data_IF_189566483271
#
_entry.id   IF_189566483271
#
_cell.length_a   1.000
_cell.length_b   1.000
_cell.length_c   1.000
_cell.angle_alpha   90.00
_cell.angle_beta   90.00
_cell.angle_gamma   90.00
#
_symmetry.space_group_name_H-M   'P 1'
#
loop_
_entity.id
_entity.type
_entity.pdbx_description
1 polymer ?
#
# COMPACT_ATOMS: atom_id res chain seq x y z
N UNK A 1 32.47 -25.48 -81.05
CA UNK A 1 31.41 -24.89 -81.44
C UNK A 1 30.56 -23.87 -80.43
N UNK A 2 30.73 -22.94 -80.35
CA UNK A 2 30.40 -21.54 -79.54
C UNK A 2 29.12 -21.40 -80.53
N UNK A 3 27.93 -21.21 -79.43
CA UNK A 3 26.37 -20.17 -80.38
C UNK A 3 26.61 -18.82 -79.86
N UNK A 4 26.47 -18.45 -81.05
CA UNK A 4 26.06 -16.76 -80.22
C UNK A 4 24.96 -16.64 -79.41
N UNK A 5 25.25 -15.64 -78.41
CA UNK A 5 23.61 -15.41 -77.86
C UNK A 5 23.42 -14.14 -78.93
N UNK A 6 21.18 -14.18 -78.73
CA UNK A 6 21.33 -13.52 -79.75
C UNK A 6 20.45 -12.59 -78.68
N UNK A 7 20.00 -11.36 -80.00
CA UNK A 7 20.06 -9.79 -78.85
C UNK A 7 18.91 -9.66 -78.00
N UNK A 8 18.87 -9.58 -76.70
CA UNK A 8 17.80 -9.08 -76.10
C UNK A 8 17.42 -7.90 -75.99
N UNK A 9 16.13 -8.14 -76.90
CA UNK A 9 14.73 -7.08 -76.76
C UNK A 9 14.38 -6.45 -75.54
N UNK A 10 14.99 -5.47 -74.96
CA UNK A 10 14.36 -4.56 -73.76
C UNK A 10 12.65 -4.27 -74.16
N UNK A 11 11.90 -4.86 -73.43
CA UNK A 11 10.88 -4.49 -73.18
C UNK A 11 10.44 -2.80 -72.87
N UNK A 12 9.80 -2.35 -73.02
CA UNK A 12 9.52 -1.21 -72.65
C UNK A 12 8.39 -1.37 -71.65
N UNK A 13 8.71 -0.69 -70.37
CA UNK A 13 8.61 -0.54 -69.10
C UNK A 13 7.47 -0.06 -68.92
N UNK A 14 5.47 -0.29 -68.70
CA UNK A 14 5.06 0.16 -68.83
C UNK A 14 4.95 1.44 -67.78
N UNK A 15 4.16 2.67 -68.06
CA UNK A 15 4.31 4.02 -67.16
C UNK A 15 3.59 3.79 -66.08
N UNK A 16 2.99 2.70 -65.79
CA UNK A 16 1.84 2.51 -64.55
C UNK A 16 3.10 1.70 -63.57
N UNK A 17 3.71 1.01 -63.85
CA UNK A 17 4.71 0.38 -62.91
C UNK A 17 5.78 1.19 -62.50
N UNK A 18 6.41 2.28 -63.29
CA UNK A 18 7.41 3.41 -63.02
C UNK A 18 6.48 3.97 -61.99
N UNK A 19 5.54 4.67 -62.11
CA UNK A 19 4.25 5.45 -61.40
C UNK A 19 4.60 4.42 -59.98
N UNK A 20 3.98 3.47 -59.94
CA UNK A 20 4.01 2.51 -58.66
C UNK A 20 5.21 2.39 -57.62
N UNK A 21 6.12 2.10 -58.79
CA UNK A 21 8.09 1.93 -58.12
C UNK A 21 8.26 3.24 -57.78
N UNK A 22 7.92 4.66 -58.04
CA UNK A 22 7.58 6.10 -57.49
C UNK A 22 7.30 6.14 -56.04
N UNK A 23 6.28 5.64 -56.24
CA UNK A 23 5.40 5.90 -54.91
C UNK A 23 5.90 4.97 -54.09
N UNK A 24 5.89 3.32 -54.02
CA UNK A 24 7.17 2.71 -53.10
C UNK A 24 7.95 3.77 -52.41
N UNK A 25 9.06 4.08 -53.94
CA UNK A 25 10.31 4.62 -53.32
C UNK A 25 9.79 5.90 -52.28
N UNK A 26 9.22 7.05 -52.88
CA UNK A 26 8.34 7.87 -51.93
C UNK A 26 7.96 7.64 -50.45
N UNK A 27 7.04 6.73 -50.53
CA UNK A 27 6.77 5.93 -49.19
C UNK A 27 7.74 5.43 -48.16
N UNK A 28 8.89 4.84 -48.91
CA UNK A 28 10.01 4.08 -47.94
C UNK A 28 10.88 5.34 -47.66
N UNK A 29 11.08 6.48 -48.60
CA UNK A 29 11.84 8.07 -47.98
C UNK A 29 10.84 7.89 -46.87
N UNK A 30 9.89 8.19 -46.96
CA UNK A 30 9.10 9.28 -45.76
C UNK A 30 8.89 8.09 -44.68
N UNK A 31 9.58 6.70 -44.82
CA UNK A 31 9.15 5.67 -43.79
C UNK A 31 10.45 5.66 -42.92
N UNK A 32 11.75 6.03 -43.88
CA UNK A 32 13.10 6.07 -42.97
C UNK A 32 13.20 7.84 -42.62
N UNK A 33 12.60 8.71 -43.09
CA UNK A 33 13.23 10.02 -42.61
C UNK A 33 11.86 10.85 -42.01
N UNK A 34 10.78 10.44 -41.62
CA UNK A 34 9.65 10.10 -40.66
C UNK A 34 10.48 10.21 -39.72
N UNK A 35 10.61 11.16 -38.67
CA UNK A 35 11.27 11.00 -37.45
C UNK A 35 9.85 10.01 -36.39
N UNK A 36 10.80 8.90 -36.37
CA UNK A 36 10.25 7.95 -35.07
C UNK A 36 9.97 9.00 -33.96
N UNK A 37 8.79 9.15 -33.48
CA UNK A 37 8.17 10.37 -32.53
C UNK A 37 8.89 9.44 -31.37
N UNK A 38 9.51 10.26 -30.53
CA UNK A 38 10.27 10.35 -29.58
C UNK A 38 9.88 8.91 -28.99
N UNK A 39 10.41 7.76 -29.40
CA UNK A 39 10.99 6.71 -28.73
C UNK A 39 11.04 7.30 -26.84
N UNK A 40 9.92 6.91 -26.19
CA UNK A 40 10.29 6.79 -25.01
C UNK A 40 11.13 6.04 -24.75
N UNK A 41 12.32 6.11 -24.57
CA UNK A 41 13.41 4.98 -23.44
C UNK A 41 12.81 4.50 -22.53
N UNK A 42 11.85 3.34 -22.80
CA UNK A 42 12.03 3.03 -21.21
C UNK A 42 13.17 2.37 -20.97
N UNK A 43 13.85 3.64 -20.22
CA UNK A 43 15.20 2.97 -19.37
C UNK A 43 14.70 1.40 -18.44
N UNK A 44 15.06 0.16 -19.26
CA UNK A 44 14.69 -0.44 -18.31
C UNK A 44 15.41 -0.73 -16.68
N UNK A 45 14.14 -0.38 -15.85
CA UNK A 45 14.77 0.01 -14.30
C UNK A 45 15.93 -1.45 -14.17
N UNK A 46 17.29 -1.00 -14.22
CA UNK A 46 18.06 -1.51 -13.38
C UNK A 46 17.29 -2.25 -12.08
N UNK A 47 16.54 -3.05 -11.75
CA UNK A 47 16.13 -3.54 -10.62
C UNK A 47 17.44 -3.58 -9.47
N UNK A 48 17.43 -2.32 -8.53
CA UNK A 48 18.86 -2.45 -8.22
C UNK A 48 18.96 -3.31 -7.04
N UNK A 49 19.20 -4.59 -7.08
CA UNK A 49 19.63 -5.61 -6.24
C UNK A 49 20.64 -5.38 -5.32
N UNK A 50 20.31 -5.52 -4.20
CA UNK A 50 21.11 -5.26 -3.46
C UNK A 50 22.13 -6.24 -3.50
N UNK A 51 23.61 -5.88 -3.88
CA UNK A 51 24.75 -6.87 -4.39
C UNK A 51 24.89 -7.43 -2.42
N UNK A 52 24.96 -6.64 -1.39
CA UNK A 52 25.69 -7.02 -0.41
C UNK A 52 24.53 -7.05 0.45
N UNK A 53 24.32 -7.92 1.22
CA UNK A 53 23.38 -8.59 2.79
C UNK A 53 23.19 -6.88 3.36
N UNK A 54 24.00 -6.22 3.78
CA UNK A 54 24.11 -5.39 4.81
C UNK A 54 23.85 -3.70 3.91
N UNK A 55 23.12 -4.27 2.54
CA UNK A 55 22.43 -2.96 2.01
C UNK A 55 21.06 -2.41 2.62
N UNK A 56 20.69 -1.01 2.27
CA UNK A 56 19.61 -0.92 2.76
C UNK A 56 18.53 -2.13 2.61
N UNK A 57 17.72 -2.18 3.74
CA UNK A 57 16.28 -3.24 3.22
C UNK A 57 15.35 -2.63 2.50
N UNK A 58 15.21 -1.49 2.16
CA UNK A 58 14.40 -1.27 0.88
C UNK A 58 14.82 -1.98 -0.63
N UNK A 59 16.19 -2.32 -0.64
CA UNK A 59 16.59 -3.16 -1.78
C UNK A 59 16.59 -4.57 -1.42
N UNK A 60 16.05 -5.77 -2.69
CA UNK A 60 15.86 -7.03 -2.21
C UNK A 60 17.45 -7.67 -2.27
N UNK A 61 17.26 -7.78 -1.61
CA UNK A 61 19.12 -8.75 -1.87
C UNK A 61 18.75 -10.40 -1.86
N UNK A 62 19.31 -10.89 -3.00
CA UNK A 62 19.82 -12.30 -3.53
C UNK A 62 20.76 -12.84 -2.48
N UNK A 63 20.50 -13.61 -1.92
CA UNK A 63 21.79 -14.64 -1.52
C UNK A 63 22.54 -15.18 -2.64
N UNK A 64 23.80 -14.63 -2.87
CA UNK A 64 24.63 -15.00 -3.98
C UNK A 64 25.05 -16.55 -3.27
N UNK A 65 24.61 -17.55 -4.34
CA UNK A 65 25.75 -19.20 -4.12
C UNK A 65 26.98 -18.50 -3.76
N UNK A 66 27.96 -18.26 -3.64
CA UNK A 66 29.46 -17.70 -3.39
C UNK A 66 29.92 -19.31 -3.77
N UNK A 67 30.61 -19.55 -4.67
CA UNK A 67 31.98 -20.29 -5.10
C UNK A 67 32.89 -19.95 -4.00
N UNK A 68 33.30 -20.37 -2.73
CA UNK A 68 34.27 -20.12 -1.95
C UNK A 68 35.70 -19.83 -2.43
N UNK A 69 35.41 -18.73 -2.15
CA UNK A 69 36.84 -17.67 -2.73
C UNK A 69 36.97 -16.40 -3.50
N UNK A 70 35.57 -16.01 -3.84
CA UNK A 70 35.39 -14.63 -4.31
C UNK A 70 35.01 -13.20 -3.00
N UNK A 71 36.05 -12.68 -2.68
CA UNK A 71 35.48 -11.58 -1.79
C UNK A 71 34.29 -10.47 -2.34
N UNK A 72 33.70 -10.71 -0.95
CA UNK A 72 32.65 -9.74 -1.46
C UNK A 72 32.82 -8.34 -1.33
N UNK A 73 32.42 -7.92 -2.68
CA UNK A 73 32.73 -6.23 -2.45
C UNK A 73 32.41 -5.50 -1.52
N UNK A 74 32.66 -4.76 -0.91
CA UNK A 74 32.37 -3.58 0.17
C UNK A 74 30.83 -3.11 -0.77
N UNK A 75 29.97 -2.99 0.67
CA UNK A 75 28.10 -2.41 -0.21
C UNK A 75 28.88 -0.64 -0.43
N UNK A 76 27.50 -0.62 -1.43
CA UNK A 76 27.86 0.44 -2.17
C UNK A 76 27.85 1.80 -0.98
N UNK A 77 28.52 3.21 -1.01
CA UNK A 77 27.79 4.03 -0.56
C UNK A 77 26.59 4.85 -1.07
N UNK A 78 25.51 5.16 -0.27
CA UNK A 78 24.44 5.58 -0.98
C UNK A 78 24.14 6.88 -0.28
N UNK A 79 24.21 7.94 -1.13
CA UNK A 79 23.43 9.23 -0.41
C UNK A 79 22.24 9.32 -0.81
N UNK A 80 21.43 9.69 0.13
CA UNK A 80 20.14 10.57 -0.07
C UNK A 80 19.98 11.62 0.55
N UNK A 81 19.11 12.41 -0.38
CA UNK A 81 18.83 14.07 -0.09
C UNK A 81 17.23 14.05 0.39
N UNK A 82 16.84 13.87 1.66
CA UNK A 82 15.35 13.51 1.97
C UNK A 82 14.73 14.98 1.78
N UNK A 83 15.04 16.01 1.26
CA UNK A 83 14.39 17.05 0.81
C UNK A 83 14.16 16.82 -0.84
N UNK A 84 14.48 16.21 -1.37
CA UNK A 84 14.11 15.60 -2.58
C UNK A 84 12.92 14.81 -2.70
N UNK A 85 12.26 14.05 -1.44
CA UNK A 85 11.61 13.15 -1.10
C UNK A 85 10.25 14.20 -1.43
N UNK A 86 9.30 13.69 -2.61
CA UNK A 86 8.06 14.61 -2.70
C UNK A 86 6.88 13.64 -2.21
N UNK A 87 6.05 14.49 -1.88
CA UNK A 87 4.82 14.04 -1.53
C UNK A 87 3.76 14.78 -2.21
N UNK A 88 3.18 14.55 -3.11
CA UNK A 88 2.27 15.78 -4.15
C UNK A 88 1.03 14.94 -3.76
N UNK A 89 -0.03 16.51 -4.83
CA UNK A 89 -1.07 15.80 -5.44
C UNK A 89 -1.47 14.75 -6.79
N UNK A 90 -0.07 14.44 -7.44
CA UNK A 90 0.32 13.65 -8.60
C UNK A 90 1.17 12.71 -8.17
N UNK A 91 1.03 11.59 -7.73
CA UNK A 91 2.10 10.65 -6.91
C UNK A 91 2.68 9.90 -8.30
N UNK A 92 1.82 9.47 -9.05
CA UNK A 92 2.31 9.35 -10.21
C UNK A 92 3.19 9.48 -11.38
N UNK A 93 3.33 11.28 -11.65
CA UNK A 93 4.11 11.32 -12.51
C UNK A 93 5.07 11.94 -11.96
N UNK A 94 5.50 12.21 -10.54
CA UNK A 94 6.62 12.31 -9.60
C UNK A 94 7.23 11.11 -8.96
N UNK A 95 6.85 10.16 -9.43
CA UNK A 95 7.30 8.55 -9.42
C UNK A 95 7.31 8.67 -7.80
N UNK A 96 6.24 8.70 -7.32
CA UNK A 96 6.55 8.81 -5.60
C UNK A 96 6.55 7.38 -5.37
N UNK A 97 7.52 6.57 -3.95
CA UNK A 97 7.31 5.63 -3.57
C UNK A 97 6.60 5.31 -2.19
N UNK A 98 5.70 4.36 -2.76
CA UNK A 98 4.30 3.92 -1.45
C UNK A 98 5.08 2.60 -0.96
N UNK A 99 5.12 2.82 0.29
CA UNK A 99 5.29 1.27 1.10
C UNK A 99 3.85 1.06 1.93
N UNK A 100 3.09 -0.56 1.13
CA UNK A 100 2.06 -0.78 1.53
C UNK A 100 2.53 -1.90 2.84
N UNK A 101 1.71 -1.16 3.77
CA UNK A 101 2.19 -2.00 5.80
C UNK A 101 1.18 -3.12 6.36
N UNK A 102 1.12 -4.19 6.02
CA UNK A 102 0.01 -5.03 6.15
C UNK A 102 0.33 -5.81 7.53
N UNK A 103 -0.13 -6.02 8.78
CA UNK A 103 0.16 -6.45 9.76
C UNK A 103 -1.07 -7.83 9.29
N UNK A 104 -0.50 -8.73 9.45
CA UNK A 104 -0.98 -10.30 8.70
C UNK A 104 -0.90 -11.39 9.74
N UNK A 105 -2.63 -12.19 10.48
CA UNK A 105 -2.69 -12.98 11.33
C UNK A 105 -3.00 -13.96 10.51
N UNK A 106 -3.82 -14.14 9.30
CA UNK A 106 -4.64 -14.68 8.45
C UNK A 106 -4.56 -13.90 7.14
N UNK A 107 -4.23 -15.04 6.01
CA UNK A 107 -4.06 -14.40 4.34
C UNK A 107 -5.12 -14.66 4.61
N UNK A 108 -5.68 -13.71 3.41
CA UNK A 108 -7.13 -13.67 2.35
C UNK A 108 -6.68 -13.56 1.15
N UNK A 109 -7.22 -14.61 0.23
CA UNK A 109 -6.85 -14.32 -0.99
C UNK A 109 -7.41 -13.22 -1.79
N UNK A 110 -8.82 -12.67 -1.72
CA UNK A 110 -9.42 -11.17 -1.63
C UNK A 110 -8.33 -10.66 -1.67
N UNK A 111 -7.82 -10.49 -0.40
CA UNK A 111 -6.74 -9.03 -0.16
C UNK A 111 -5.62 -8.81 -1.39
N UNK A 112 -5.13 -9.73 -1.16
CA UNK A 112 -4.20 -10.47 -2.77
C UNK A 112 -4.88 -9.84 -4.28
N UNK A 113 -5.79 -10.21 -4.04
CA UNK A 113 -6.62 -9.83 -5.52
C UNK A 113 -6.72 -8.40 -5.71
N UNK A 114 -6.91 -7.87 -4.62
CA UNK A 114 -7.20 -6.05 -4.34
C UNK A 114 -5.96 -5.51 -4.74
N UNK A 115 -4.58 -5.85 -3.78
CA UNK A 115 -3.44 -4.96 -4.24
C UNK A 115 -2.94 -5.05 -5.65
N UNK A 116 -2.83 -6.33 -6.71
CA UNK A 116 -3.51 -6.16 -7.93
C UNK A 116 -4.20 -5.70 -8.36
N UNK A 117 -5.05 -5.29 -8.04
CA UNK A 117 -5.99 -4.08 -8.62
C UNK A 117 -5.45 -3.03 -8.77
N UNK A 118 -5.12 -2.73 -7.59
CA UNK A 118 -4.43 -1.08 -7.89
C UNK A 118 -3.67 -0.25 -9.25
N UNK A 119 -3.92 0.36 -9.41
CA UNK A 119 -3.56 1.20 -10.78
C UNK A 119 -2.56 2.22 -10.90
N UNK A 120 -2.14 2.00 -9.16
CA UNK A 120 -0.35 2.66 -9.34
C UNK A 120 0.41 1.89 -9.71
N UNK A 121 1.60 2.06 -9.94
CA UNK A 121 2.94 1.41 -10.99
C UNK A 121 3.06 0.26 -9.60
N UNK A 122 2.99 -1.11 -9.91
CA UNK A 122 3.46 -1.44 -8.61
C UNK A 122 5.67 -1.50 -8.81
N UNK A 123 6.05 -1.15 -9.44
CA UNK A 123 7.46 -0.82 -9.50
C UNK A 123 7.89 0.36 -8.54
N UNK A 124 7.11 1.30 -7.95
CA UNK A 124 6.63 2.29 -7.47
C UNK A 124 6.18 1.73 -5.76
N UNK A 125 5.74 0.14 -6.02
CA UNK A 125 5.41 0.08 -4.30
C UNK A 125 6.53 -1.15 -3.89
N UNK A 126 6.60 -0.69 -2.81
CA UNK A 126 6.92 -2.19 -1.80
C UNK A 126 5.87 -2.74 -0.72
N UNK A 127 5.70 -3.59 -0.67
CA UNK A 127 5.21 -4.70 0.10
C UNK A 127 5.72 -5.02 1.63
N UNK A 128 5.03 -4.37 2.90
CA UNK A 128 5.84 -4.71 4.37
C UNK A 128 4.28 -5.49 4.41
N UNK A 129 5.26 -7.07 5.41
CA UNK A 129 4.46 -7.82 6.01
C UNK A 129 4.47 -7.83 7.23
N UNK A 130 4.03 -8.47 8.48
CA UNK A 130 4.31 -8.74 9.36
C UNK A 130 3.79 -10.08 10.06
N UNK A 131 3.79 -11.09 10.50
CA UNK A 131 3.22 -11.92 10.23
C UNK A 131 2.98 -12.59 12.04
N UNK A 132 2.36 -13.19 13.19
CA UNK A 132 2.74 -13.88 14.38
C UNK A 132 3.21 -15.12 14.01
N UNK A 133 4.32 -15.65 15.18
CA UNK A 133 4.43 -17.18 15.07
C UNK A 133 3.44 -17.78 15.80
N UNK A 134 1.86 -17.83 15.45
CA UNK A 134 1.50 -18.91 15.49
C UNK A 134 0.96 -20.16 14.64
N UNK A 135 -0.03 -21.34 14.76
CA UNK A 135 0.11 -22.20 13.83
C UNK A 135 -0.90 -21.13 12.74
N UNK A 136 -1.70 -20.51 12.90
CA UNK A 136 -2.43 -19.74 11.94
C UNK A 136 -1.73 -18.92 11.28
N UNK A 137 -0.49 -17.98 12.08
CA UNK A 137 -0.05 -16.74 11.52
C UNK A 137 1.41 -17.22 10.60
N UNK A 138 1.48 -19.21 10.80
CA UNK A 138 2.79 -20.08 9.86
C UNK A 138 1.79 -20.27 8.67
N UNK A 139 0.56 -20.57 9.06
CA UNK A 139 -0.08 -21.01 7.37
C UNK A 139 -0.22 -19.80 6.34
N UNK A 140 -0.81 -18.62 7.08
CA UNK A 140 -0.55 -17.08 6.25
C UNK A 140 0.45 -17.11 5.71
N UNK A 141 1.55 -17.74 6.23
CA UNK A 141 3.04 -17.34 5.54
C UNK A 141 2.96 -18.10 4.34
N UNK A 142 2.92 -19.50 4.77
CA UNK A 142 2.75 -20.27 3.33
C UNK A 142 1.82 -19.96 2.19
N UNK A 143 1.06 -19.56 2.88
CA UNK A 143 -0.27 -19.02 1.33
C UNK A 143 0.11 -17.83 0.89
N UNK A 144 0.69 -16.66 1.84
CA UNK A 144 1.26 -15.34 1.56
C UNK A 144 2.72 -15.63 0.36
N UNK A 145 3.34 -16.41 0.43
CA UNK A 145 4.60 -17.36 -0.12
C UNK A 145 4.04 -17.47 -1.44
N UNK A 146 3.20 -18.50 -1.47
CA UNK A 146 2.82 -19.14 -2.86
C UNK A 146 2.22 -18.12 -3.96
N UNK A 147 1.52 -16.96 -3.20
CA UNK A 147 0.91 -16.06 -4.12
C UNK A 147 2.29 -15.22 -4.50
N UNK A 148 2.72 -14.45 -3.60
CA UNK A 148 4.27 -14.09 -3.71
C UNK A 148 4.93 -14.87 -4.99
N UNK A 149 5.11 -16.11 -5.09
CA UNK A 149 5.74 -16.70 -5.70
C UNK A 149 5.33 -17.09 -6.91
N UNK A 150 3.59 -17.00 -7.22
CA UNK A 150 3.09 -16.69 -8.71
C UNK A 150 3.21 -15.57 -9.35
N UNK A 151 3.15 -14.48 -8.34
CA UNK A 151 3.09 -12.95 -8.78
C UNK A 151 4.39 -12.69 -9.55
N UNK A 152 5.52 -12.56 -8.87
CA UNK A 152 6.90 -12.21 -8.58
C UNK A 152 8.24 -13.11 -9.73
N UNK A 153 7.22 -14.06 -9.58
CA UNK A 153 8.39 -15.28 -10.72
C UNK A 153 7.72 -15.57 -11.99
N UNK A 154 6.23 -15.83 -12.13
CA UNK A 154 5.67 -16.38 -12.82
C UNK A 154 4.74 -15.24 -13.64
N UNK A 155 4.65 -13.94 -12.81
CA UNK A 155 3.21 -13.06 -13.33
C UNK A 155 4.23 -12.28 -14.29
N UNK A 156 2.73 -11.20 -14.91
CA UNK A 156 3.71 -10.30 -16.08
C UNK A 156 4.43 -9.70 -15.60
N UNK A 157 5.31 -8.83 -15.99
CA UNK A 157 6.28 -7.73 -15.45
C UNK A 157 5.96 -6.19 -14.59
N UNK A 158 4.67 -6.05 -14.54
CA UNK A 158 3.77 -5.01 -14.62
C UNK A 158 2.80 -5.10 -13.48
N UNK A 159 2.53 -6.67 -13.08
CA UNK A 159 2.21 -7.16 -12.07
C UNK A 159 3.12 -7.03 -10.53
N UNK A 160 4.40 -7.10 -10.81
CA UNK A 160 5.59 -7.16 -10.24
C UNK A 160 6.03 -6.14 -9.26
N UNK A 161 5.39 -6.19 -8.05
CA UNK A 161 6.31 -5.41 -6.78
C UNK A 161 7.40 -4.84 -6.75
N UNK A 162 7.74 -3.69 -6.77
CA UNK A 162 9.28 -3.10 -6.51
C UNK A 162 9.77 -4.10 -5.40
N UNK A 163 9.60 -4.63 -4.30
CA UNK A 163 10.26 -4.94 -3.22
C UNK A 163 8.96 -5.79 -2.69
N UNK A 164 9.18 -7.21 -1.67
CA UNK A 164 8.39 -7.23 -0.78
C UNK A 164 9.27 -7.97 0.72
N UNK A 165 8.69 -7.44 1.49
CA UNK A 165 9.24 -7.62 3.13
C UNK A 165 8.16 -8.56 4.05
N UNK A 166 8.91 -9.48 4.10
CA UNK A 166 7.87 -10.46 5.45
C UNK A 166 8.68 -10.50 6.67
N UNK A 167 8.07 -9.97 7.89
CA UNK A 167 8.71 -9.86 8.93
C UNK A 167 8.03 -10.98 9.64
N UNK A 168 8.61 -11.40 10.68
CA UNK A 168 7.80 -12.35 11.45
C UNK A 168 7.83 -12.15 12.84
N UNK A 169 6.82 -11.86 13.71
CA UNK A 169 6.88 -11.22 15.03
C UNK A 169 7.80 -11.68 16.43
N UNK A 170 8.71 -10.93 17.14
CA UNK A 170 9.57 -11.67 17.81
C UNK A 170 8.72 -11.23 19.40
N UNK A 171 7.82 -11.09 19.33
CA UNK A 171 7.00 -10.70 20.85
C UNK A 171 6.05 -11.87 20.65
N UNK A 172 5.39 -12.37 22.47
CA UNK A 172 4.63 -13.16 22.66
C UNK A 172 3.07 -12.69 22.23
N UNK A 173 2.19 -13.51 21.33
CA UNK A 173 0.32 -12.96 21.52
C UNK A 173 0.26 -12.47 22.78
N UNK A 174 -0.38 -11.51 22.62
CA UNK A 174 -1.37 -10.93 23.94
C UNK A 174 -2.27 -12.12 24.22
N UNK A 175 -2.89 -12.65 23.47
CA UNK A 175 -4.34 -13.28 23.60
C UNK A 175 -4.28 -14.92 23.20
N UNK A 176 -4.14 -15.75 23.41
CA UNK A 176 -4.17 -17.77 22.98
C UNK A 176 -5.41 -17.91 21.96
N UNK A 177 -6.56 -17.48 22.21
CA UNK A 177 -7.82 -17.51 21.15
C UNK A 177 -7.96 -16.09 20.52
N UNK A 178 -7.83 -16.74 18.96
CA UNK A 178 -8.69 -15.63 17.85
C UNK A 178 -9.88 -15.38 17.70
N UNK A 179 -11.16 -15.72 18.60
CA UNK A 179 -11.98 -15.68 18.33
C UNK A 179 -12.86 -14.31 18.40
N UNK A 180 -13.14 -13.99 17.27
CA UNK A 180 -13.69 -12.34 17.64
C UNK A 180 -14.29 -12.09 18.88
N UNK A 181 -15.89 -13.14 19.15
CA UNK A 181 -15.94 -12.57 20.82
C UNK A 181 -14.94 -12.63 21.84
N UNK A 182 -13.73 -13.06 21.49
CA UNK A 182 -12.66 -13.17 22.72
C UNK A 182 -12.00 -11.69 22.98
N UNK A 183 -11.42 -11.63 21.37
CA UNK A 183 -10.68 -10.34 21.05
C UNK A 183 -11.80 -8.69 21.51
N UNK A 184 -12.99 -8.72 21.61
CA UNK A 184 -13.64 -7.94 21.46
C UNK A 184 -14.47 -7.47 23.56
N UNK A 185 -14.02 -8.96 24.02
CA UNK A 185 -13.55 -8.44 25.37
C UNK A 185 -13.17 -7.25 25.83
N UNK A 186 -13.21 -5.60 26.64
CA UNK A 186 -12.82 -4.95 27.25
C UNK A 186 -11.53 -5.24 28.26
N UNK A 187 -11.41 -6.39 29.13
CA UNK A 187 -10.59 -6.83 29.54
C UNK A 187 -8.87 -6.68 28.93
N UNK A 188 -9.44 -7.51 27.21
CA UNK A 188 -8.41 -8.09 26.45
C UNK A 188 -7.66 -6.98 25.51
N UNK A 189 -8.40 -5.58 25.09
CA UNK A 189 -8.21 -5.33 24.15
C UNK A 189 -6.67 -4.51 24.26
N UNK A 190 -6.82 -3.87 25.43
CA UNK A 190 -5.48 -3.34 25.76
C UNK A 190 -4.40 -3.85 25.60
N UNK A 191 -4.19 -5.14 26.09
CA UNK A 191 -3.28 -6.02 25.89
C UNK A 191 -3.05 -6.33 24.66
N UNK A 192 -4.08 -6.47 23.98
CA UNK A 192 -4.17 -6.88 22.42
C UNK A 192 -3.78 -5.89 21.48
N UNK A 193 -4.54 -4.86 21.47
CA UNK A 193 -3.96 -3.25 20.86
C UNK A 193 -2.54 -2.63 21.57
N UNK A 194 -2.02 -3.00 22.05
CA UNK A 194 -0.69 -2.90 22.77
C UNK A 194 0.64 -3.96 21.44
N UNK A 195 0.03 -5.10 21.53
CA UNK A 195 0.60 -6.09 20.53
C UNK A 195 0.76 -5.57 19.41
N UNK A 196 -0.62 -5.28 18.55
CA UNK A 196 -0.77 -5.13 17.50
C UNK A 196 0.44 -3.57 17.45
N UNK A 197 0.11 -2.56 18.19
CA UNK A 197 0.91 -1.64 18.29
C UNK A 197 2.47 -1.51 17.65
N UNK A 198 2.90 -2.74 18.63
CA UNK A 198 4.36 -3.35 18.55
C UNK A 198 5.21 -4.02 17.16
N UNK A 199 3.56 -4.66 16.77
CA UNK A 199 3.95 -5.63 15.34
C UNK A 199 3.83 -4.09 14.32
N UNK A 200 2.94 -3.75 14.14
CA UNK A 200 3.44 -2.18 12.96
C UNK A 200 4.41 -1.38 13.45
N UNK A 201 4.96 -0.87 14.33
CA UNK A 201 5.99 -0.54 14.83
C UNK A 201 7.48 -1.47 14.17
N UNK A 202 7.46 -2.72 14.01
CA UNK A 202 8.31 -3.47 14.37
C UNK A 202 8.39 -3.55 12.65
N UNK A 203 7.21 -3.41 12.08
CA UNK A 203 7.11 -3.02 10.85
C UNK A 203 7.25 -2.01 10.25
N UNK A 204 7.10 -1.29 10.61
CA UNK A 204 7.27 0.47 10.22
C UNK A 204 9.13 0.54 10.25
N UNK A 205 9.47 0.62 10.97
CA UNK A 205 10.97 0.77 11.55
C UNK A 205 12.05 -0.06 11.17
N UNK A 206 11.53 -1.26 10.56
CA UNK A 206 12.35 -1.80 10.04
C UNK A 206 12.17 -1.94 8.04
N UNK A 207 11.44 -1.06 7.59
CA UNK A 207 10.96 -1.11 6.39
C UNK A 207 11.01 0.33 5.77
N UNK A 208 10.56 1.73 6.36
CA UNK A 208 10.59 2.95 6.17
C UNK A 208 11.99 2.81 5.10
N UNK A 209 11.59 3.51 4.37
CA UNK A 209 13.11 3.44 3.31
C UNK A 209 13.43 5.51 3.27
N UNK A 210 14.64 5.73 3.00
CA UNK A 210 14.65 6.95 2.43
C UNK A 210 14.60 7.67 1.21
N UNK A 211 13.57 6.58 0.14
CA UNK A 211 13.34 6.54 -1.04
C UNK A 211 11.63 6.83 -0.77
N UNK A 212 10.93 6.34 0.24
CA UNK A 212 9.48 6.07 0.61
C UNK A 212 9.45 7.59 0.38
N UNK A 213 8.12 7.97 -0.16
CA UNK A 213 7.26 8.82 -0.13
C UNK A 213 5.85 8.52 0.51
N UNK A 214 5.08 7.93 0.84
CA UNK A 214 3.91 7.91 1.21
C UNK A 214 4.31 6.16 2.24
N UNK A 215 3.42 6.14 2.97
CA UNK A 215 2.96 4.75 3.62
C UNK A 215 1.45 4.34 3.97
N UNK A 216 0.93 3.07 3.47
CA UNK A 216 -0.50 2.76 3.25
C UNK A 216 -0.47 2.39 4.26
N UNK A 217 -0.94 2.21 5.45
CA UNK A 217 -1.32 0.54 6.39
C UNK A 217 -2.75 -0.02 5.27
N UNK A 218 -3.10 -0.71 5.26
CA UNK A 218 -3.99 -1.45 4.81
C UNK A 218 -4.02 -2.90 5.70
N UNK A 219 -5.18 -3.09 6.27
CA UNK A 219 -5.37 -4.34 7.04
C UNK A 219 -5.44 -5.68 6.16
N UNK A 220 -4.80 -6.55 6.37
CA UNK A 220 -5.04 -8.04 5.52
C UNK A 220 -6.30 -8.66 5.21
N UNK A 221 -7.46 -8.38 5.74
CA UNK A 221 -8.96 -8.19 5.42
C UNK A 221 -9.57 -7.33 5.07
N UNK A 222 -8.87 -6.09 4.34
CA UNK A 222 -9.20 -5.23 3.16
C UNK A 222 -8.96 -5.57 1.79
N UNK A 223 -10.16 -6.69 1.57
CA UNK A 223 -10.78 -7.45 0.01
C UNK A 223 -10.98 -6.62 -0.87
N UNK A 224 -11.76 -5.48 -0.68
CA UNK A 224 -11.88 -4.21 -2.03
C UNK A 224 -11.80 -2.89 -1.60
N UNK A 225 -10.81 -2.00 -2.55
CA UNK A 225 -11.04 -1.10 -2.52
C UNK A 225 -11.35 -0.61 -4.19
N UNK A 226 -11.36 0.90 -4.35
CA UNK A 226 -11.34 1.44 -5.36
C UNK A 226 -9.59 1.00 -6.57
N UNK A 227 -9.72 0.48 -7.26
CA UNK A 227 -8.10 0.89 -8.12
C UNK A 227 -7.51 1.70 -7.64
N UNK A 228 -8.12 2.77 -7.69
CA UNK A 228 -7.18 4.83 -7.40
C UNK A 228 -7.35 4.24 -6.63
N UNK A 229 -7.04 3.84 -5.38
CA UNK A 229 -6.97 4.03 -4.10
C UNK A 229 -5.94 5.17 -3.54
N UNK A 230 -4.71 4.91 -3.93
CA UNK A 230 -3.23 5.40 -3.59
C UNK A 230 -3.23 6.82 -4.12
N UNK A 231 -3.97 7.26 -5.54
CA UNK A 231 -3.86 8.43 -6.20
C UNK A 231 -5.08 9.67 -5.62
N UNK A 232 -6.49 8.43 -5.26
CA UNK A 232 -7.86 9.23 -4.87
C UNK A 232 -7.13 9.89 -3.38
N UNK A 233 -6.44 9.24 -2.45
CA UNK A 233 -6.12 9.50 -1.13
C UNK A 233 -5.10 10.75 -0.72
N UNK A 234 -3.82 10.13 -1.91
CA UNK A 234 -3.21 11.40 -2.23
C UNK A 234 -3.29 12.49 -2.81
N UNK A 235 -4.58 12.78 -3.70
CA UNK A 235 -5.21 13.74 -4.17
C UNK A 235 -5.39 14.91 -3.24
N UNK A 236 -5.88 14.64 -1.73
CA UNK A 236 -5.84 15.30 -0.74
C UNK A 236 -5.29 16.45 -0.26
N UNK A 237 -4.00 16.38 -0.30
CA UNK A 237 -2.65 16.78 0.02
C UNK A 237 -2.85 16.58 2.05
N UNK A 238 -3.01 15.37 2.45
CA UNK A 238 -2.90 15.43 3.92
C UNK A 238 -1.76 14.81 4.36
N UNK A 239 -1.55 15.28 5.08
CA UNK A 239 -0.37 14.05 6.00
C UNK A 239 -0.73 13.11 6.46
N UNK A 240 -1.89 12.68 6.70
CA UNK A 240 -2.49 11.46 7.10
C UNK A 240 -3.75 11.20 6.52
N UNK A 241 -4.53 10.47 6.19
CA UNK A 241 -5.95 10.32 5.55
C UNK A 241 -6.43 9.33 5.37
N UNK A 242 -8.10 8.70 6.08
CA UNK A 242 -8.19 7.41 6.16
C UNK A 242 -9.88 7.46 5.62
N UNK A 243 -9.44 6.66 4.30
CA UNK A 243 -11.40 6.19 3.73
C UNK A 243 -12.11 5.71 5.18
N UNK A 244 -13.85 5.42 4.67
CA UNK A 244 -14.24 4.82 5.43
C UNK A 244 -14.40 2.96 5.55
N UNK A 245 -14.29 2.29 6.26
CA UNK A 245 -14.61 1.04 6.21
C UNK A 245 -16.29 0.69 6.56
N UNK A 246 -16.10 0.04 5.06
CA UNK A 246 -17.74 -0.66 5.49
C UNK A 246 -17.31 -2.68 5.10
N UNK A 247 -18.63 -3.04 5.48
CA UNK A 247 -18.49 -4.33 5.35
C UNK A 247 -19.76 -4.86 4.40
N UNK A 248 -19.77 -5.45 3.49
CA UNK A 248 -20.24 -6.48 2.65
C UNK A 248 -21.09 -7.66 3.08
N UNK A 249 -22.51 -7.45 3.45
CA UNK A 249 -22.85 -9.18 3.72
C UNK A 249 -24.65 -9.15 3.04
N UNK A 250 -25.21 -10.90 3.11
CA UNK A 250 -26.11 -10.37 2.67
C UNK A 250 -27.54 -10.45 3.61
N UNK A 251 -28.47 -9.54 3.53
CA UNK A 251 -29.60 -9.43 4.27
C UNK A 251 -30.77 -10.64 3.97
N UNK A 252 -30.86 -11.28 5.13
CA UNK A 252 -31.64 -12.65 5.09
C UNK A 252 -33.02 -11.96 5.06
N UNK A 253 -33.69 -10.75 5.75
CA UNK A 253 -34.55 -10.15 5.92
C UNK A 253 -35.36 -9.42 4.20
N UNK A 254 -34.56 -8.81 3.73
CA UNK A 254 -34.59 -8.08 2.16
C UNK A 254 -34.65 -9.22 1.39
N UNK A 255 -33.68 -10.03 1.49
CA UNK A 255 -33.20 -10.79 0.42
C UNK A 255 -32.21 -10.41 -0.85
N UNK A 256 -31.14 -9.26 -0.32
CA UNK A 256 -30.45 -8.83 -1.16
C UNK A 256 -29.14 -8.58 -0.49
N UNK A 257 -28.17 -7.81 -1.19
CA UNK A 257 -26.82 -7.49 -0.67
C UNK A 257 -27.11 -5.88 -0.01
N UNK A 258 -26.72 -6.21 1.35
CA UNK A 258 -26.24 -4.58 2.14
C UNK A 258 -24.49 -4.60 2.44
N UNK A 259 -24.57 -3.48 3.35
CA UNK A 259 -23.66 -2.91 3.61
C UNK A 259 -23.91 -2.21 4.91
N UNK A 260 -22.56 -2.41 5.93
CA UNK A 260 -23.01 -2.34 7.66
C UNK A 260 -21.61 -1.63 7.39
N UNK A 261 -21.68 -0.57 8.71
CA UNK A 261 -19.91 0.36 9.06
C UNK A 261 -19.90 -0.60 9.52
N UNK A 262 -18.41 -1.28 9.32
CA UNK A 262 -17.04 -1.64 10.46
C UNK A 262 -15.99 -0.97 11.13
N UNK A 263 -15.28 0.43 10.41
CA UNK A 263 -14.49 1.03 11.31
C UNK A 263 -15.00 1.60 12.49
N UNK A 264 -14.68 1.31 13.51
CA UNK A 264 -15.28 2.80 14.32
C UNK A 264 -14.01 3.72 15.02
N UNK A 265 -13.09 3.41 15.37
CA UNK A 265 -12.00 3.82 15.21
C UNK A 265 -11.27 5.19 14.36
N UNK A 266 -12.16 5.57 13.76
CA UNK A 266 -11.92 7.08 12.94
C UNK A 266 -13.26 8.23 13.70
N UNK A 267 -12.46 9.04 13.96
CA UNK A 267 -13.44 10.02 15.06
C UNK A 267 -13.11 11.50 15.37
N UNK A 268 -14.04 12.91 15.92
CA UNK A 268 -13.82 14.00 16.08
C UNK A 268 -14.22 13.49 17.63
N UNK A 269 -13.49 13.85 18.53
CA UNK A 269 -13.57 13.81 19.82
C UNK A 269 -14.39 14.29 20.59
N UNK A 270 -14.99 14.56 21.60
CA UNK A 270 -15.62 15.03 22.31
C UNK A 270 -15.05 15.68 23.73
N UNK A 271 -16.25 16.71 24.49
CA UNK A 271 -16.22 16.83 25.72
C UNK A 271 -16.25 16.33 26.84
N UNK A 272 -16.91 15.54 26.36
CA UNK A 272 -17.67 14.06 27.03
C UNK A 272 -16.15 13.42 27.86
N UNK A 273 -16.00 12.09 26.39
CA UNK A 273 -14.60 11.58 26.16
C UNK A 273 -13.36 12.59 26.88
N UNK A 274 -13.24 14.30 26.54
CA UNK A 274 -12.11 14.70 27.23
C UNK A 274 -12.37 14.32 29.15
N UNK A 275 -13.71 15.27 29.13
CA UNK A 275 -14.24 14.42 30.83
C UNK A 275 -13.99 13.64 31.39
N UNK A 276 -14.07 12.38 30.63
CA UNK A 276 -13.52 10.94 31.12
C UNK A 276 -12.46 10.90 31.36
N UNK A 277 -11.70 11.25 30.28
CA UNK A 277 -10.04 11.06 30.19
C UNK A 277 -9.56 12.17 31.33
N UNK A 278 -9.47 13.06 31.74
CA UNK A 278 -9.68 13.49 32.83
C UNK A 278 -9.28 12.95 34.43
N UNK A 279 -10.40 12.27 34.37
CA UNK A 279 -10.48 11.58 35.38
C UNK A 279 -10.37 9.95 35.64
N UNK A 280 -9.11 9.63 34.57
CA UNK A 280 -8.88 7.96 34.35
C UNK A 280 -7.45 8.35 34.92
N UNK A 281 -7.04 7.21 35.51
CA UNK A 281 -5.44 6.94 35.68
C UNK A 281 -4.55 6.94 34.56
N UNK A 282 -3.55 7.41 34.99
CA UNK A 282 -2.44 7.69 33.70
C UNK A 282 -2.46 6.38 32.31
N UNK A 283 -2.13 5.07 33.25
CA UNK A 283 -2.29 3.90 32.20
C UNK A 283 -3.86 3.47 32.13
N UNK A 284 -4.66 4.08 31.82
CA UNK A 284 -5.97 3.83 31.57
C UNK A 284 -5.96 4.17 30.14
N UNK A 285 -7.08 3.74 29.39
CA UNK A 285 -7.19 3.58 28.33
C UNK A 285 -8.87 3.83 27.73
N UNK A 286 -9.44 4.92 26.93
CA UNK A 286 -10.20 4.65 26.46
C UNK A 286 -10.42 4.29 25.11
N UNK A 287 -11.77 3.55 24.71
CA UNK A 287 -11.92 2.80 23.68
C UNK A 287 -13.46 2.65 23.36
N UNK A 288 -13.43 3.09 22.30
CA UNK A 288 -14.81 2.92 21.52
C UNK A 288 -15.80 1.80 21.07
N UNK A 289 -16.97 1.87 21.13
CA UNK A 289 -18.04 1.15 20.99
C UNK A 289 -18.23 0.49 22.14
N UNK A 290 -17.88 0.40 23.65
CA UNK A 290 -18.26 -0.57 24.61
C UNK A 290 -19.79 0.28 25.67
N UNK A 291 -20.38 0.32 25.80
CA UNK A 291 -21.66 0.37 26.42
C UNK A 291 -21.24 1.43 27.82
N UNK A 292 -20.78 0.52 28.68
CA UNK A 292 -20.09 0.68 29.99
C UNK A 292 -19.32 2.40 29.83
N UNK A 293 -18.62 2.31 28.48
CA UNK A 293 -17.81 4.34 28.59
C UNK A 293 -18.43 4.74 26.96
N UNK A 294 -19.83 5.53 27.10
CA UNK A 294 -19.94 6.52 26.46
C UNK A 294 -19.23 7.29 25.96
N UNK A 295 -18.13 7.84 25.24
CA UNK A 295 -17.51 8.24 24.80
C UNK A 295 -18.41 9.43 24.06
N UNK A 296 -19.12 9.30 23.56
CA UNK A 296 -20.03 10.47 22.42
C UNK A 296 -19.03 11.05 21.14
N UNK A 297 -17.82 10.21 21.06
CA UNK A 297 -17.41 10.55 19.76
C UNK A 297 -17.79 10.37 18.61
N UNK A 298 -17.75 11.57 17.82
CA UNK A 298 -18.65 11.85 16.28
C UNK A 298 -18.17 10.69 15.56
N UNK A 299 -18.92 9.71 15.34
CA UNK A 299 -17.83 8.51 14.88
C UNK A 299 -18.07 8.53 13.06
N UNK A 300 -16.94 8.57 12.31
CA UNK A 300 -16.94 8.47 10.54
C UNK A 300 -17.86 7.52 10.31
N UNK A 301 -17.65 6.68 10.79
CA UNK A 301 -18.58 5.14 10.30
C UNK A 301 -20.00 5.45 10.24
N UNK A 302 -20.63 6.63 10.61
CA UNK A 302 -21.91 7.42 10.67
C UNK A 302 -22.21 8.27 9.35
N UNK A 303 -21.16 9.00 9.40
CA UNK A 303 -21.45 10.11 8.62
C UNK A 303 -21.74 9.76 7.16
N UNK A 304 -20.89 8.39 6.43
CA UNK A 304 -21.34 8.04 5.57
C UNK A 304 -22.72 8.60 4.78
N UNK A 305 -23.18 9.07 3.47
CA UNK A 305 -24.52 9.63 3.19
C UNK A 305 -24.60 8.65 1.13
N UNK A 306 -25.78 8.15 1.40
CA UNK A 306 -26.19 7.52 0.24
C UNK A 306 -25.85 9.34 -1.10
N UNK A 307 -25.05 8.80 -2.00
CA UNK A 307 -25.35 9.61 -2.91
C UNK A 307 -23.97 10.93 -2.60
N UNK A 308 -24.02 10.61 -1.56
CA UNK A 308 -22.74 11.94 -0.85
C UNK A 308 -21.53 11.92 -1.68
N UNK A 309 -21.36 13.80 -1.58
CA UNK A 309 -19.71 13.91 -2.13
C UNK A 309 -18.68 12.79 -1.70
N UNK A 310 -18.18 12.16 -2.79
CA UNK A 310 -16.68 11.26 -2.33
C UNK A 310 -15.69 12.45 -1.83
N UNK A 311 -15.75 13.68 -1.94
CA UNK A 311 -14.87 14.29 -1.90
C UNK A 311 -14.99 15.16 -0.31
N UNK A 312 -16.00 15.16 0.28
CA UNK A 312 -16.13 15.42 1.31
C UNK A 312 -15.29 14.87 2.43
N UNK A 313 -14.32 16.05 3.16
CA UNK A 313 -13.37 15.81 4.55
C UNK A 313 -13.14 16.42 5.38
N UNK A 314 -13.42 15.51 6.71
CA UNK A 314 -13.24 16.50 7.59
C UNK A 314 -12.03 15.77 8.41
N UNK A 315 -11.52 17.05 9.65
CA UNK A 315 -11.10 16.56 10.04
C UNK A 315 -11.10 15.75 11.72
N UNK A 316 -10.12 14.52 11.65
CA UNK A 316 -10.29 13.64 12.88
C UNK A 316 -9.29 14.07 14.07
N UNK A 317 -9.63 12.97 14.99
CA UNK A 317 -8.59 12.91 16.29
C UNK A 317 -8.29 11.79 16.82
N UNK A 318 -9.22 10.42 16.28
CA UNK A 318 -8.76 9.57 16.01
C UNK A 318 -8.79 8.84 14.79
N UNK A 319 -7.77 8.31 14.27
CA UNK A 319 -8.08 7.34 12.67
C UNK A 319 -7.87 5.88 13.49
N UNK A 320 -8.89 4.64 12.28
CA UNK A 320 -8.30 3.52 11.98
C UNK A 320 -7.36 3.19 11.60
N UNK A 321 -7.10 1.72 11.53
CA UNK A 321 -5.87 1.35 10.91
C UNK A 321 -6.42 0.06 8.96
N UNK A 322 -7.52 0.18 9.09
CA UNK A 322 -8.30 -0.55 8.48
C UNK A 322 -7.44 -0.32 6.75
N UNK A 323 -7.49 0.95 6.69
CA UNK A 323 -6.88 1.60 5.80
C UNK A 323 -6.44 3.02 5.91
N UNK A 324 -5.13 3.23 5.34
CA UNK A 324 -4.71 4.97 6.33
C UNK A 324 -3.56 5.09 5.22
N UNK A 325 -3.25 6.65 4.47
CA UNK A 325 -2.66 6.56 3.55
C UNK A 325 -1.93 7.86 4.99
N UNK A 326 -0.45 7.84 4.63
CA UNK A 326 0.36 8.85 5.63
C UNK A 326 1.17 9.12 4.81
N UNK A 327 1.83 10.74 5.08
CA UNK A 327 3.51 11.16 4.33
C UNK A 327 4.27 10.09 4.67
N UNK A 328 4.85 10.18 4.38
CA UNK A 328 6.43 9.27 4.83
C UNK A 328 6.97 10.40 6.26
N UNK A 329 6.92 11.62 5.96
CA UNK A 329 7.88 12.46 6.85
C UNK A 329 7.10 12.38 8.32
N UNK A 330 5.48 11.98 8.62
CA UNK A 330 4.99 11.91 9.67
C UNK A 330 5.49 10.99 10.28
N UNK A 331 5.79 9.64 9.80
CA UNK A 331 6.72 8.54 10.36
C UNK A 331 8.04 9.33 11.22
N UNK A 332 8.80 9.80 9.64
CA UNK A 332 10.06 10.52 10.23
C UNK A 332 10.19 11.38 11.43
N UNK A 333 9.17 12.19 11.64
CA UNK A 333 8.96 13.00 12.49
C UNK A 333 8.74 12.60 13.89
N UNK A 334 8.43 11.13 14.03
CA UNK A 334 8.33 10.31 14.90
C UNK A 334 7.29 9.90 15.02
N UNK A 335 6.10 9.85 14.78
CA UNK A 335 4.69 9.41 14.77
C UNK A 335 4.59 7.84 14.69
N UNK A 336 4.28 7.36 15.80
CA UNK A 336 4.25 6.01 15.61
C UNK A 336 3.13 5.75 16.45
N UNK A 337 2.88 3.89 16.64
CA UNK A 337 1.36 3.51 17.10
C UNK A 337 1.84 3.14 18.64
N UNK A 338 1.57 4.22 19.63
CA UNK A 338 1.85 3.77 21.48
C UNK A 338 1.59 2.26 21.56
N UNK A 339 2.55 1.49 21.92
CA UNK A 339 2.25 0.42 22.37
C UNK A 339 1.52 0.64 23.86
N UNK A 340 1.57 1.81 24.74
CA UNK A 340 1.37 2.06 25.83
C UNK A 340 0.14 3.07 26.02
N UNK A 341 -0.48 3.34 26.92
CA UNK A 341 -1.36 4.59 27.09
C UNK A 341 -0.53 5.96 26.94
N UNK A 342 -1.34 6.82 25.56
CA UNK A 342 -0.85 7.86 24.97
C UNK A 342 -1.83 8.82 25.31
N UNK A 343 -2.16 10.09 26.31
CA UNK A 343 -3.17 10.27 26.64
C UNK A 343 -4.33 9.90 26.16
N UNK A 344 -4.47 8.31 27.27
CA UNK A 344 -5.64 7.84 26.90
C UNK A 344 -5.60 6.68 26.00
N UNK A 345 -5.01 7.08 24.84
CA UNK A 345 -5.14 5.89 23.78
C UNK A 345 -4.09 5.30 23.45
N UNK A 346 -3.82 4.59 22.61
CA UNK A 346 -3.03 3.66 22.07
C UNK A 346 -3.44 3.28 20.98
N UNK A 347 -2.09 2.62 20.04
CA UNK A 347 -2.12 2.02 18.93
C UNK A 347 -2.63 3.34 17.76
N UNK A 348 -3.63 2.75 16.90
CA UNK A 348 -4.02 3.82 15.70
C UNK A 348 -4.49 5.43 16.33
N UNK A 349 -5.38 5.01 17.41
CA UNK A 349 -5.81 6.48 18.13
C UNK A 349 -4.71 7.00 18.46
N UNK A 350 -3.57 6.10 19.37
CA UNK A 350 -2.92 7.00 19.71
C UNK A 350 -1.92 7.40 18.83
N UNK A 351 -1.69 7.06 17.81
CA UNK A 351 -0.66 7.54 16.56
C UNK A 351 -1.83 9.02 15.55
N UNK A 352 -2.93 8.69 15.89
CA UNK A 352 -3.39 10.09 15.26
C UNK A 352 -3.10 11.12 16.16
N UNK A 353 -3.24 11.18 17.94
CA UNK A 353 -2.86 12.19 18.82
C UNK A 353 -1.25 12.22 19.10
N UNK A 354 -0.67 11.52 18.42
CA UNK A 354 1.10 11.79 18.56
C UNK A 354 1.24 12.40 16.69
N UNK A 355 1.02 12.28 16.28
CA UNK A 355 0.67 13.52 14.45
C UNK A 355 0.09 14.62 14.87
N UNK A 356 -1.17 14.59 15.64
CA UNK A 356 -1.11 16.38 16.11
C UNK A 356 -0.38 16.56 17.01
N UNK A 357 0.29 16.16 17.96
CA UNK A 357 1.06 17.10 18.76
C UNK A 357 2.53 17.30 18.08
N UNK A 358 3.03 16.25 17.22
CA UNK A 358 3.81 16.81 15.75
C UNK A 358 3.49 18.09 15.03
N UNK A 359 2.32 18.56 15.05
CA UNK A 359 1.47 19.67 13.86
C UNK A 359 0.97 18.82 12.79
N UNK A 360 0.61 17.70 12.35
CA UNK A 360 0.27 17.14 11.69
C UNK A 360 -1.09 16.58 12.20
N UNK A 361 -2.13 17.15 11.48
CA UNK A 361 -3.66 17.31 11.66
C UNK A 361 -4.47 16.11 10.40
N UNK A 362 -5.26 14.85 11.64
CA UNK A 362 -5.45 13.87 10.60
C UNK A 362 -7.18 13.65 10.12
N UNK A 363 -7.10 13.65 8.48
CA UNK A 363 -8.17 13.60 8.14
C UNK A 363 -9.09 12.41 7.75
N UNK A 364 -10.51 12.74 7.01
CA UNK A 364 -11.15 11.16 7.27
C UNK A 364 -11.92 11.51 5.57
N UNK A 365 -12.27 10.86 5.24
CA UNK A 365 -13.19 10.80 4.13
C UNK A 365 -14.63 9.66 4.21
N UNK A 366 -15.93 10.24 4.50
CA UNK A 366 -16.84 9.82 4.94
C UNK A 366 -17.86 8.86 3.80
N UNK A 367 -17.55 9.60 2.73
CA UNK A 367 -18.17 8.83 1.67
C UNK A 367 -17.55 8.18 0.54
N UNK A 368 -15.90 8.41 0.91
CA UNK A 368 -15.11 7.65 0.19
C UNK A 368 -14.95 5.78 0.80
N UNK A 369 -15.97 4.72 0.55
CA UNK A 369 -15.67 3.80 1.05
C UNK A 369 -14.68 2.62 0.59
N UNK A 370 -14.01 1.46 1.61
CA UNK A 370 -13.53 0.33 1.08
C UNK A 370 -13.83 -0.60 2.26
N UNK A 371 -13.90 -1.55 1.88
CA UNK A 371 -14.41 -3.24 2.38
C UNK A 371 -13.90 -4.28 2.69
N UNK A 372 -14.02 -4.11 4.09
CA UNK A 372 -13.50 -5.70 4.83
C UNK A 372 -14.24 -7.11 4.51
N UNK A 373 -13.53 -7.73 4.56
CA UNK A 373 -13.85 -9.32 4.81
C UNK A 373 -15.40 -9.25 5.30
N UNK A 374 -16.21 -10.59 5.07
CA UNK A 374 -17.50 -10.62 5.63
C UNK A 374 -16.84 -11.72 6.47
N UNK A 375 -16.70 -11.69 7.82
CA UNK A 375 -16.12 -13.42 8.68
C UNK A 375 -17.42 -13.94 8.83
#
# INVERSE_FOLDING_TARGET
MARPMGAVRLKKTNPITLALGAILCIFIIVFLVSPSGKSVTTRRFESVTAEHHLSPPTSPYRKSKSRSGVPLKPPPVVHYNLNNVTTTTTPIENRENVLILTPMSRFYPGYWENLLRLNYPHELITLGFILPKTKEGNQATAELQEFIHKTQKHGREADRFKSIIILRQDFEPAIISQDESERHKLKNQKARRAVMSKARNSLLFTTLGPDTSWVLWLDADIIETPPTLIQDLAFFDKPLIVPNCFQRYYDEEHKQMAERPYDFNSWQDSETAQALAAKMGPDDILLEGYAEMPTYRMLMAYLATEGGDRNMILPLDGVGGTALLVKADVHRDGAMFPPFSFYHLIETEGFAKMAKRLGWQPWGLPNYKIYHYNE
#
